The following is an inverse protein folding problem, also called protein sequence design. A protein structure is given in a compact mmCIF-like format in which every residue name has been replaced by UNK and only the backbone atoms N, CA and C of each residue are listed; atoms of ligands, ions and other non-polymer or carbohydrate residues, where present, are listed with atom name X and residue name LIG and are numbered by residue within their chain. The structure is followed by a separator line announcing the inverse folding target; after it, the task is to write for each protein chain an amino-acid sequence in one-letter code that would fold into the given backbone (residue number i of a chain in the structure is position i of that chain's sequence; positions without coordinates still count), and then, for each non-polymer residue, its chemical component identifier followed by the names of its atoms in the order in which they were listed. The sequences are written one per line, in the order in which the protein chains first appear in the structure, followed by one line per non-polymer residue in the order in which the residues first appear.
data_IF_636772599610
#
_entry.id   IF_636772599610
#
_cell.length_a   1.000
_cell.length_b   1.000
_cell.length_c   1.000
_cell.angle_alpha   90.00
_cell.angle_beta   90.00
_cell.angle_gamma   90.00
#
_symmetry.space_group_name_H-M   'P 1'
#
loop_
_entity.id
_entity.type
_entity.pdbx_description
1 polymer ?
#
# COMPACT_ATOMS: atom_id res chain seq x y z
N UNK A 1 15.22 -18.20 -14.02
CA UNK A 1 15.24 -18.80 -12.95
C UNK A 1 14.72 -19.03 -12.78
N UNK A 2 14.18 -18.68 -13.07
CA UNK A 2 14.34 -19.51 -12.80
C UNK A 2 13.14 -19.40 -12.64
N UNK A 3 13.37 -19.60 -13.13
CA UNK A 3 12.64 -19.73 -12.65
C UNK A 3 12.66 -20.12 -12.11
N UNK A 4 11.84 -19.83 -12.66
CA UNK A 4 11.30 -20.22 -12.83
C UNK A 4 10.77 -20.88 -12.19
N UNK A 5 10.39 -20.68 -12.68
CA UNK A 5 10.65 -21.36 -12.37
C UNK A 5 9.68 -21.34 -12.07
N UNK A 6 9.18 -21.64 -13.10
CA UNK A 6 8.58 -22.07 -12.57
C UNK A 6 7.95 -22.51 -12.12
N UNK A 7 8.16 -22.51 -12.30
CA UNK A 7 7.12 -22.95 -12.09
C UNK A 7 6.93 -22.99 -11.14
N UNK A 8 6.72 -22.67 -10.96
CA UNK A 8 6.14 -21.95 -10.40
C UNK A 8 4.86 -21.51 -10.72
N UNK A 9 5.26 -21.34 -11.47
CA UNK A 9 4.85 -20.64 -11.26
C UNK A 9 3.34 -20.59 -12.14
N UNK A 10 3.47 -20.55 -12.46
CA UNK A 10 2.00 -19.90 -13.57
C UNK A 10 0.97 -19.38 -12.80
N UNK A 11 1.64 -18.56 -11.89
CA UNK A 11 1.48 -17.58 -11.48
C UNK A 11 0.78 -16.37 -12.44
N UNK A 12 1.01 -16.42 -13.87
CA UNK A 12 0.97 -15.43 -14.81
C UNK A 12 -0.39 -15.00 -14.55
N UNK A 13 -2.11 -16.01 -14.62
CA UNK A 13 -2.90 -15.90 -14.75
C UNK A 13 -3.35 -15.44 -13.75
N UNK A 14 -2.96 -15.06 -13.05
CA UNK A 14 -3.88 -14.81 -11.71
C UNK A 14 -3.31 -12.64 -11.58
N UNK A 15 -2.33 -13.03 -12.82
CA UNK A 15 -2.26 -11.02 -12.83
C UNK A 15 -0.28 -11.08 -12.71
N UNK A 16 -0.56 -9.97 -13.50
CA UNK A 16 1.23 -9.50 -13.57
C UNK A 16 0.99 -8.76 -12.37
N UNK A 17 2.27 -8.55 -11.47
CA UNK A 17 2.82 -7.71 -10.41
C UNK A 17 3.13 -5.86 -11.02
N UNK A 18 1.84 -5.42 -10.29
CA UNK A 18 2.15 -3.69 -11.08
C UNK A 18 2.53 -3.21 -9.50
N UNK A 19 3.31 -2.14 -9.85
CA UNK A 19 3.62 -1.06 -9.13
C UNK A 19 2.30 0.03 -8.84
N UNK A 20 1.70 0.11 -7.61
CA UNK A 20 1.18 1.38 -7.25
C UNK A 20 1.76 2.16 -6.47
N UNK A 21 1.38 3.15 -6.47
CA UNK A 21 1.44 4.36 -5.57
C UNK A 21 0.20 4.81 -4.15
N UNK A 22 -0.17 4.20 -3.59
CA UNK A 22 -0.70 5.34 -2.36
C UNK A 22 -1.07 6.18 -1.35
N UNK A 23 -1.66 7.11 -1.32
CA UNK A 23 -0.93 8.36 -1.06
C UNK A 23 -2.65 8.06 0.16
N UNK A 24 -2.17 8.28 1.65
CA UNK A 24 -3.58 7.77 2.51
C UNK A 24 -2.96 9.09 3.16
N UNK A 25 -4.17 9.95 3.59
CA UNK A 25 -4.60 10.79 4.79
C UNK A 25 -4.79 10.62 6.02
N UNK A 26 -3.99 10.49 7.15
CA UNK A 26 -4.39 9.83 7.96
C UNK A 26 -4.17 10.57 9.63
N UNK A 27 -4.79 10.94 10.73
CA UNK A 27 -4.63 11.09 11.71
C UNK A 27 -3.08 11.07 11.97
N UNK A 28 -1.96 12.30 12.51
CA UNK A 28 -0.69 12.26 12.49
C UNK A 28 -0.20 11.63 13.95
N UNK A 29 -0.71 10.17 14.47
CA UNK A 29 -0.10 9.72 15.22
C UNK A 29 0.57 9.05 15.48
N UNK A 30 1.86 8.48 15.70
CA UNK A 30 2.65 7.25 15.66
C UNK A 30 1.45 5.87 15.67
N UNK A 31 0.57 5.61 16.81
CA UNK A 31 -0.11 4.27 16.50
C UNK A 31 -0.79 4.22 14.85
N UNK A 32 -1.01 5.52 14.92
CA UNK A 32 -2.29 5.53 13.48
C UNK A 32 -0.94 4.78 11.87
N UNK A 33 0.13 5.69 11.96
CA UNK A 33 1.13 5.13 11.24
C UNK A 33 1.58 3.50 10.99
N UNK A 34 2.05 3.76 12.59
CA UNK A 34 2.03 2.14 12.77
C UNK A 34 1.28 0.86 12.46
N UNK A 35 -0.21 1.07 12.16
CA UNK A 35 -0.67 0.42 11.54
C UNK A 35 -1.28 0.18 10.21
N UNK A 36 -0.75 1.51 9.45
CA UNK A 36 -1.16 1.72 8.07
C UNK A 36 -0.15 1.22 7.82
N UNK A 37 1.21 1.14 8.08
CA UNK A 37 2.19 0.33 7.79
C UNK A 37 2.37 -0.86 7.68
N UNK A 38 1.92 -1.45 9.28
CA UNK A 38 1.70 -2.57 9.45
C UNK A 38 0.70 -3.80 8.20
N UNK A 39 -0.35 -3.12 7.95
CA UNK A 39 -1.46 -3.67 6.98
C UNK A 39 -0.40 -4.20 5.91
N UNK A 40 0.57 -3.09 5.56
CA UNK A 40 2.04 -3.75 4.60
C UNK A 40 2.35 -4.77 4.45
N UNK A 41 2.82 -4.54 5.85
CA UNK A 41 4.04 -5.41 6.37
C UNK A 41 3.44 -6.75 6.77
N UNK A 42 2.66 -6.83 7.24
CA UNK A 42 1.86 -8.19 7.75
C UNK A 42 1.59 -9.19 6.70
N UNK A 43 1.09 -8.76 5.75
CA UNK A 43 0.87 -9.40 4.45
C UNK A 43 1.96 -10.22 3.58
N UNK A 44 2.81 -9.24 4.11
CA UNK A 44 4.04 -9.68 2.90
C UNK A 44 4.22 -9.05 2.04
N UNK A 45 3.11 -7.62 1.40
CA UNK A 45 3.31 -6.91 0.45
C UNK A 45 4.93 -5.93 0.36
N UNK A 46 5.67 -5.83 -0.54
CA UNK A 46 6.56 -5.51 -1.22
C UNK A 46 6.44 -3.73 -0.96
N UNK A 47 7.08 -3.18 0.02
CA UNK A 47 7.05 -1.70 0.39
C UNK A 47 8.46 -1.14 -0.58
N UNK A 48 8.13 -0.47 -1.42
CA UNK A 48 9.47 -0.25 -2.04
C UNK A 48 9.65 0.81 -1.70
N UNK A 49 9.16 2.28 -1.15
CA UNK A 49 9.30 3.38 -0.05
C UNK A 49 7.94 3.53 0.21
N UNK A 50 8.41 4.41 1.61
CA UNK A 50 7.71 5.06 2.08
C UNK A 50 7.90 6.71 2.74
N UNK A 51 7.02 7.57 2.56
CA UNK A 51 7.31 8.73 3.09
C UNK A 51 6.18 8.94 3.87
N UNK A 52 6.30 9.76 5.14
CA UNK A 52 4.97 10.43 5.87
C UNK A 52 5.19 11.88 5.58
N UNK A 53 4.49 12.68 5.44
CA UNK A 53 4.35 14.25 5.45
C UNK A 53 3.04 14.91 5.87
N UNK A 54 3.51 15.64 7.03
CA UNK A 54 2.85 16.10 8.27
C UNK A 54 1.97 17.06 7.04
N UNK A 55 1.14 17.39 6.70
CA UNK A 55 0.04 18.40 6.16
C UNK A 55 -1.11 19.30 6.17
N UNK A 56 -1.34 19.04 7.75
CA UNK A 56 -1.93 20.00 8.66
C UNK A 56 -1.89 19.91 10.23
N UNK A 57 -1.03 21.16 10.28
CA UNK A 57 -0.81 20.89 11.91
C UNK A 57 -2.14 20.86 12.84
N UNK A 58 -3.09 22.17 12.27
CA UNK A 58 -4.06 22.13 13.06
C UNK A 58 -5.15 20.96 12.88
N UNK A 59 -5.25 20.02 12.50
CA UNK A 59 -6.00 19.25 12.11
C UNK A 59 -5.34 18.26 12.11
N UNK A 60 -4.06 17.89 12.67
CA UNK A 60 -3.33 16.77 12.67
C UNK A 60 -3.18 16.04 11.94
N UNK A 61 -3.02 15.85 10.66
CA UNK A 61 -3.21 15.09 9.50
C UNK A 61 -2.10 14.86 8.90
N UNK A 62 -1.98 13.84 8.89
CA UNK A 62 0.03 13.63 7.65
C UNK A 62 -0.98 12.90 6.58
N UNK A 63 0.00 12.51 5.59
CA UNK A 63 0.21 12.47 4.35
C UNK A 63 1.04 10.99 4.10
N UNK A 64 0.96 10.00 4.31
CA UNK A 64 1.30 8.41 4.11
C UNK A 64 1.35 8.16 2.37
N UNK A 65 2.49 8.14 1.61
CA UNK A 65 2.77 7.65 0.39
C UNK A 65 3.26 6.35 0.17
N UNK A 66 3.03 5.48 0.19
CA UNK A 66 3.59 4.10 -0.38
C UNK A 66 3.89 3.65 -1.69
N UNK A 67 5.24 3.40 -1.92
CA UNK A 67 5.10 2.51 -3.24
C UNK A 67 5.43 0.80 -3.20
N UNK A 68 4.47 0.41 -3.70
CA UNK A 68 4.17 -1.21 -3.42
C UNK A 68 3.98 -1.84 -5.07
N UNK A 69 4.79 -3.36 -4.58
CA UNK A 69 3.97 -4.08 -6.11
C UNK A 69 3.32 -4.54 -5.39
N UNK A 70 2.37 -5.27 -6.26
CA UNK A 70 1.22 -6.55 -5.83
C UNK A 70 0.27 -7.04 -7.16
N UNK A 71 -0.07 -8.02 -7.44
CA UNK A 71 -1.45 -8.19 -8.20
C UNK A 71 -2.14 -7.56 -7.94
N UNK A 72 -3.56 -6.98 -9.07
CA UNK A 72 -4.67 -6.68 -8.98
C UNK A 72 -5.24 -6.61 -7.76
N UNK A 73 -5.36 -8.29 -7.65
CA UNK A 73 -6.12 -8.58 -6.66
C UNK A 73 -5.43 -8.08 -4.69
N UNK A 74 -4.44 -8.57 -5.18
CA UNK A 74 -3.58 -8.15 -4.09
C UNK A 74 -4.08 -6.14 -3.41
N UNK A 75 -3.63 -5.95 -4.30
CA UNK A 75 -3.97 -4.18 -4.33
C UNK A 75 -5.29 -3.48 -3.85
N UNK A 76 -6.00 -4.47 -4.39
CA UNK A 76 -7.52 -3.83 -3.92
C UNK A 76 -7.97 -4.32 -2.73
N UNK A 77 -7.41 -5.64 -2.61
CA UNK A 77 -7.77 -5.82 -0.90
C UNK A 77 -6.76 -5.01 -0.36
N UNK A 78 -5.98 -4.63 -0.55
CA UNK A 78 -5.15 -3.34 0.63
C UNK A 78 -6.07 -2.31 0.47
N UNK A 79 -6.42 -2.05 -0.53
CA UNK A 79 -7.31 -0.78 -0.86
C UNK A 79 -8.45 -0.65 0.16
N UNK A 80 -9.23 -1.60 0.13
CA UNK A 80 -10.45 -1.83 0.77
C UNK A 80 -9.84 -2.19 2.45
N UNK A 81 -8.92 -2.79 3.00
CA UNK A 81 -8.77 -2.95 4.40
C UNK A 81 -8.00 -1.18 4.74
N UNK A 82 -7.55 -0.59 4.01
CA UNK A 82 -7.16 0.72 4.27
C UNK A 82 -8.16 1.83 4.78
N UNK A 83 -9.62 1.18 4.00
CA UNK A 83 -11.15 2.54 4.29
C UNK A 83 -11.54 2.03 5.01
N UNK A 84 -11.35 0.77 5.67
CA UNK A 84 -11.75 0.40 7.22
C UNK A 84 -11.11 0.79 8.27
N UNK A 85 -9.76 1.30 8.36
CA UNK A 85 -9.80 1.88 9.40
C UNK A 85 -9.93 3.32 9.80
N UNK A 86 -10.95 3.81 10.96
CA UNK A 86 -11.12 4.68 11.20
C UNK A 86 -10.47 5.62 10.96
N UNK A 87 -9.19 6.15 11.62
CA UNK A 87 -8.16 7.56 11.57
C UNK A 87 -7.46 7.18 10.08
N UNK A 88 -8.09 6.48 9.13
CA UNK A 88 -7.79 6.94 7.84
C UNK A 88 -8.71 7.70 6.94
N UNK A 89 -8.27 9.02 6.34
CA UNK A 89 -9.64 9.77 5.99
C UNK A 89 -9.91 9.94 4.38
N UNK A 90 -8.54 9.41 4.13
CA UNK A 90 -8.91 9.46 2.53
C UNK A 90 -7.76 8.32 2.11
N UNK A 91 -8.08 7.44 0.88
CA UNK A 91 -6.87 6.89 0.28
C UNK A 91 -7.15 6.80 -1.63
N UNK A 92 -5.68 7.04 -1.96
CA UNK A 92 -5.96 7.18 -2.68
C UNK A 92 -4.59 6.25 -3.72
N UNK A 93 -5.44 5.67 -4.84
CA UNK A 93 -4.58 4.14 -5.45
C UNK A 93 -4.33 4.78 -6.77
N UNK A 94 -2.84 5.09 -7.23
CA UNK A 94 -2.47 5.33 -8.59
C UNK A 94 -1.59 4.23 -9.34
N UNK A 95 -1.69 3.46 -10.48
CA UNK A 95 -1.01 2.51 -10.60
C UNK A 95 0.25 3.27 -11.56
N UNK A 96 1.36 2.95 -11.81
CA UNK A 96 2.98 3.48 -12.19
C UNK A 96 2.77 3.13 -13.56
N UNK A 97 2.80 3.81 -14.45
CA UNK A 97 3.18 3.53 -15.89
C UNK A 97 4.44 3.47 -16.25
N UNK A 98 4.74 3.10 -16.82
CA UNK A 98 6.57 2.57 -17.81
C UNK A 98 6.61 3.28 -18.60
#
# INVERSE_FOLDING_TARGET
MVKSKSAYSTPSKIGKLDTHIFVIWVDNEAGVLARVVGLFSGRGYNIESLAVAEVDQKQNLSRVTIVTTGTPQVIEQITLQLKKLVPVHKVANFKRED
#
